data_IF_734451198670
#
_entry.id   IF_734451198670
#
_cell.length_a   1.000
_cell.length_b   1.000
_cell.length_c   1.000
_cell.angle_alpha   90.00
_cell.angle_beta   90.00
_cell.angle_gamma   90.00
#
_symmetry.space_group_name_H-M   'P 1'
#
loop_
_entity.id
_entity.type
_entity.pdbx_description
1 polymer ?
#
# COMPACT_ATOMS: atom_id res chain seq x y z
N UNK A 1 10.91 -29.41 -15.68
CA UNK A 1 10.39 -28.04 -16.10
C UNK A 1 9.23 -28.28 -14.82
N UNK A 2 9.10 -26.72 -14.31
CA UNK A 2 7.81 -26.83 -12.96
C UNK A 2 7.02 -26.53 -13.61
N UNK A 3 5.67 -26.91 -13.66
CA UNK A 3 4.26 -26.82 -14.12
C UNK A 3 4.22 -25.34 -13.83
N UNK A 4 3.96 -24.88 -14.55
CA UNK A 4 3.19 -22.93 -14.71
C UNK A 4 1.80 -23.45 -14.00
N UNK A 5 1.55 -23.11 -13.08
CA UNK A 5 0.16 -23.16 -12.27
C UNK A 5 -0.68 -21.80 -12.93
N UNK A 6 -1.88 -22.25 -13.55
CA UNK A 6 -2.69 -20.90 -14.09
C UNK A 6 -3.12 -20.56 -12.83
N UNK A 7 -2.71 -19.31 -12.53
CA UNK A 7 -3.19 -18.19 -11.60
C UNK A 7 -4.51 -17.50 -11.92
N UNK A 8 -5.23 -18.19 -11.60
CA UNK A 8 -7.05 -17.46 -12.14
C UNK A 8 -7.18 -15.99 -11.77
N UNK A 9 -7.04 -15.30 -12.38
CA UNK A 9 -6.78 -13.64 -11.73
C UNK A 9 -7.89 -13.45 -11.38
N UNK A 10 -8.81 -13.21 -10.54
CA UNK A 10 -9.83 -12.94 -10.07
C UNK A 10 -10.49 -11.88 -10.86
N UNK A 11 -11.64 -11.89 -11.56
CA UNK A 11 -11.97 -10.66 -12.28
C UNK A 11 -12.87 -9.47 -10.89
N UNK A 12 -13.22 -8.54 -11.16
CA UNK A 12 -13.87 -7.38 -10.51
C UNK A 12 -14.18 -6.49 -11.42
N UNK A 13 -15.38 -6.44 -10.68
CA UNK A 13 -15.99 -4.87 -11.29
C UNK A 13 -16.39 -4.48 -10.54
N UNK A 14 -15.75 -2.44 -10.85
CA UNK A 14 -15.85 -1.08 -10.70
C UNK A 14 -16.69 -0.44 -11.70
N UNK A 15 -17.76 -0.24 -11.22
CA UNK A 15 -18.91 0.79 -12.41
C UNK A 15 -18.89 -0.09 -13.33
N UNK A 16 -18.56 -0.06 -14.20
CA UNK A 16 -19.15 -0.49 -15.85
C UNK A 16 -17.33 -1.39 -16.37
N UNK A 17 -16.26 -1.35 -15.92
CA UNK A 17 -15.15 -1.60 -15.93
C UNK A 17 -14.83 -2.89 -15.76
N UNK A 18 -14.40 -4.08 -15.78
CA UNK A 18 -14.03 -5.23 -15.29
C UNK A 18 -12.68 -4.83 -15.51
N UNK A 19 -11.55 -5.26 -14.18
CA UNK A 19 -10.39 -5.59 -13.93
C UNK A 19 -9.87 -6.81 -13.44
N UNK A 20 -8.64 -7.14 -13.69
CA UNK A 20 -8.31 -8.02 -13.42
C UNK A 20 -7.18 -7.88 -12.43
N UNK A 21 -7.17 -8.67 -11.07
CA UNK A 21 -5.92 -8.66 -10.11
C UNK A 21 -4.69 -8.97 -10.27
N UNK A 22 -3.69 -8.21 -10.84
CA UNK A 22 -2.47 -8.22 -10.95
C UNK A 22 -1.45 -8.68 -9.78
N UNK A 23 -1.46 -10.03 -9.42
CA UNK A 23 -0.83 -10.58 -8.29
C UNK A 23 0.54 -10.43 -8.18
N UNK A 24 1.07 -11.01 -9.88
CA UNK A 24 2.50 -10.65 -9.64
C UNK A 24 3.45 -9.21 -9.44
N UNK A 25 2.50 -8.28 -9.91
CA UNK A 25 2.43 -6.45 -9.72
C UNK A 25 2.17 -6.15 -8.39
N UNK A 26 1.63 -6.83 -7.75
CA UNK A 26 1.15 -6.51 -6.22
C UNK A 26 2.51 -7.60 -5.15
N UNK A 27 3.21 -8.51 -5.44
CA UNK A 27 4.25 -9.19 -4.83
C UNK A 27 5.45 -8.70 -4.93
N UNK A 28 5.92 -7.84 -6.15
CA UNK A 28 6.59 -7.05 -6.41
C UNK A 28 6.56 -5.83 -5.44
N UNK A 29 5.45 -5.10 -5.67
CA UNK A 29 5.26 -4.04 -4.75
C UNK A 29 5.59 -4.24 -3.28
N UNK A 30 5.17 -5.23 -2.78
CA UNK A 30 5.59 -5.35 -1.07
C UNK A 30 6.84 -5.81 -1.13
N UNK A 31 7.22 -7.12 -1.81
CA UNK A 31 9.25 -7.10 -1.96
C UNK A 31 9.84 -5.77 -1.65
N UNK A 32 9.51 -4.84 -2.75
CA UNK A 32 10.25 -3.94 -2.76
C UNK A 32 9.47 -2.80 -1.24
N UNK A 33 8.22 -2.77 -0.48
CA UNK A 33 8.43 -2.51 0.68
C UNK A 33 9.04 -2.88 1.59
N UNK A 34 9.46 -4.44 1.87
CA UNK A 34 10.24 -4.56 2.78
C UNK A 34 11.52 -4.17 2.75
N UNK A 35 12.07 -3.79 1.64
CA UNK A 35 13.24 -2.60 1.47
C UNK A 35 13.34 -1.47 2.46
N UNK A 36 12.24 -0.88 2.66
CA UNK A 36 12.20 0.44 3.09
C UNK A 36 11.31 0.01 4.68
N UNK A 37 10.70 -0.97 4.94
CA UNK A 37 9.45 -0.94 5.74
C UNK A 37 9.27 -2.38 5.76
N UNK A 38 9.27 -3.22 7.03
CA UNK A 38 8.50 -4.51 7.62
C UNK A 38 6.83 -4.31 6.41
N UNK A 39 6.03 -5.55 5.99
CA UNK A 39 4.73 -5.41 5.90
C UNK A 39 4.04 -6.07 6.48
N UNK A 40 4.85 -6.71 7.65
CA UNK A 40 3.43 -7.33 8.58
C UNK A 40 2.59 -5.79 9.22
N UNK A 41 1.25 -6.23 9.47
CA UNK A 41 -0.36 -5.95 9.48
C UNK A 41 -0.05 -4.52 10.29
N UNK A 42 0.87 -4.34 11.36
CA UNK A 42 0.91 -3.49 12.69
C UNK A 42 2.29 -2.28 12.07
N UNK A 43 3.24 -2.74 11.12
CA UNK A 43 4.22 -1.95 11.65
C UNK A 43 3.87 -0.82 10.01
N UNK A 44 2.86 -1.16 9.25
CA UNK A 44 3.18 -0.41 8.13
C UNK A 44 2.25 1.28 8.10
N UNK A 45 1.02 0.66 9.17
CA UNK A 45 0.37 1.84 9.31
C UNK A 45 1.30 3.32 10.35
N UNK A 46 2.26 2.60 11.17
CA UNK A 46 2.39 3.07 12.03
C UNK A 46 3.79 4.08 11.27
N UNK A 47 4.26 3.46 10.29
CA UNK A 47 5.62 4.13 9.97
C UNK A 47 4.71 5.36 8.75
N UNK A 48 3.65 4.72 7.94
CA UNK A 48 3.30 6.00 6.98
C UNK A 48 2.76 7.14 8.10
N UNK A 49 2.01 6.88 9.21
CA UNK A 49 1.96 7.44 10.32
C UNK A 49 2.98 8.77 10.58
N UNK A 50 3.82 8.18 11.01
CA UNK A 50 5.41 8.53 11.45
C UNK A 50 5.81 9.48 9.94
N UNK A 51 6.08 9.02 8.70
CA UNK A 51 6.22 9.69 7.21
C UNK A 51 4.70 10.75 7.58
N UNK A 52 3.91 10.76 7.84
CA UNK A 52 3.01 11.76 7.74
C UNK A 52 3.31 13.10 8.70
N UNK A 53 3.91 12.81 9.93
CA UNK A 53 4.11 13.90 10.97
C UNK A 53 5.34 13.65 10.60
N UNK A 54 6.04 13.83 9.77
CA UNK A 54 7.65 14.58 9.62
C UNK A 54 7.19 15.40 8.26
N UNK A 55 6.22 15.08 7.50
CA UNK A 55 6.07 15.81 5.91
C UNK A 55 5.43 17.26 7.03
N UNK A 56 4.80 17.15 8.47
CA UNK A 56 4.34 18.26 8.74
C UNK A 56 5.45 19.02 9.48
N UNK A 57 6.36 18.51 10.36
CA UNK A 57 7.22 18.85 10.96
C UNK A 57 8.58 19.26 10.07
N UNK A 58 8.97 18.78 8.91
CA UNK A 58 9.99 19.55 7.91
C UNK A 58 9.50 20.68 6.83
N UNK A 59 8.24 20.61 6.75
CA UNK A 59 7.43 21.74 5.87
C UNK A 59 8.11 22.88 6.24
N UNK A 60 8.70 23.76 5.42
CA UNK A 60 8.72 25.02 5.44
C UNK A 60 7.42 25.81 6.63
N UNK A 61 8.00 27.17 7.28
CA UNK A 61 6.74 27.70 7.94
C UNK A 61 5.76 28.46 7.55
N UNK A 62 6.58 28.74 6.16
CA UNK A 62 5.77 29.27 4.96
C UNK A 62 4.99 28.32 3.69
N UNK A 63 5.41 26.95 3.73
CA UNK A 63 4.45 25.77 3.30
C UNK A 63 2.82 26.01 3.68
N UNK A 64 1.82 26.57 2.90
CA UNK A 64 0.76 26.33 3.40
C UNK A 64 0.08 24.59 3.51
N UNK A 65 -0.46 24.56 4.78
CA UNK A 65 -0.84 23.41 5.10
C UNK A 65 -2.08 22.39 3.75
N UNK A 66 -2.61 23.46 3.17
CA UNK A 66 -3.33 22.97 1.48
C UNK A 66 -2.53 22.18 0.82
N UNK A 67 -1.09 22.73 0.74
CA UNK A 67 -0.20 21.62 0.08
C UNK A 67 0.49 20.50 0.46
N UNK A 68 0.34 20.47 1.72
CA UNK A 68 0.79 18.62 2.62
C UNK A 68 0.03 17.89 2.80
N UNK A 69 -1.58 18.73 3.05
CA UNK A 69 -2.56 17.98 3.10
C UNK A 69 -3.00 16.80 1.64
N UNK A 70 -2.95 16.81 0.46
CA UNK A 70 -2.79 16.09 -0.24
C UNK A 70 -2.13 15.04 -0.43
N UNK A 71 -0.87 15.33 0.35
CA UNK A 71 0.31 14.30 0.40
C UNK A 71 0.25 13.26 1.90
N UNK A 72 -0.34 13.56 2.98
CA UNK A 72 -1.06 12.96 4.15
C UNK A 72 -2.70 12.16 3.79
N UNK A 73 -3.34 12.66 2.46
CA UNK A 73 -4.13 11.55 2.09
C UNK A 73 -4.03 10.95 1.50
N UNK A 74 -2.60 11.16 0.18
CA UNK A 74 -2.10 9.58 -0.20
C UNK A 74 -1.91 8.64 0.84
N UNK A 75 -0.63 9.32 1.72
CA UNK A 75 -0.36 8.16 2.83
C UNK A 75 -1.49 7.22 3.27
N UNK A 76 -2.54 8.07 3.93
CA UNK A 76 -3.33 7.41 4.82
C UNK A 76 -4.36 6.47 3.46
N UNK A 77 -4.48 6.86 2.47
CA UNK A 77 -4.84 6.00 1.15
C UNK A 77 -4.27 4.59 0.75
N UNK A 78 -2.87 4.74 1.09
CA UNK A 78 -2.31 3.62 1.15
C UNK A 78 -1.75 2.58 2.29
N UNK A 79 -2.03 3.21 3.25
CA UNK A 79 -2.14 2.52 4.50
C UNK A 79 -3.33 1.58 4.41
N UNK A 80 -4.48 2.32 4.33
CA UNK A 80 -6.15 1.50 4.02
C UNK A 80 -5.78 -0.24 2.88
N UNK A 81 -5.27 0.64 1.48
CA UNK A 81 -4.83 -0.23 0.71
C UNK A 81 -4.41 -1.68 1.26
N UNK A 82 -3.32 -1.21 1.33
CA UNK A 82 -2.38 -2.44 2.13
C UNK A 82 -3.20 -3.34 2.95
N UNK A 83 -3.72 -2.79 4.54
CA UNK A 83 -4.39 -3.32 5.70
C UNK A 83 -5.10 -4.18 4.81
N UNK A 84 -6.07 -3.74 3.78
CA UNK A 84 -7.20 -4.52 3.01
C UNK A 84 -6.71 -5.83 2.35
N UNK A 85 -5.52 -5.52 1.60
CA UNK A 85 -5.49 -6.60 0.37
C UNK A 85 -4.44 -7.27 1.04
N UNK A 86 -3.59 -7.29 2.12
CA UNK A 86 -2.35 -7.85 3.11
C UNK A 86 -2.99 -9.08 4.66
N UNK A 87 -3.41 -9.56 4.01
CA UNK A 87 -4.53 -10.58 4.70
C UNK A 87 -3.33 -11.86 5.14
N UNK A 88 -2.31 -11.45 6.44
CA UNK A 88 -1.65 -12.57 6.72
C UNK A 88 -2.26 -13.36 7.35
N UNK A 89 -2.18 -14.89 6.54
CA UNK A 89 -2.65 -16.33 6.92
C UNK A 89 -1.72 -16.91 7.88
N UNK A 90 -2.11 -16.61 9.32
CA UNK A 90 -1.31 -17.07 10.12
C UNK A 90 -1.31 -18.72 9.74
N UNK A 91 0.37 -18.81 9.40
CA UNK A 91 0.60 -20.09 9.24
C UNK A 91 0.72 -21.19 10.81
N UNK A 92 -0.40 -21.62 10.63
CA UNK A 92 0.18 -23.01 12.25
C UNK A 92 0.98 -23.57 12.20
#
# INVERSE_FOLDING_TARGET
MPAEIPVTSSLFKVKEITYTFNAQEYVSFLNHCEDFMSVEKENFEVVLDSISERLINCADANTPIGEIRPQIKLLKELGFFLKNIVSIEATE
#
